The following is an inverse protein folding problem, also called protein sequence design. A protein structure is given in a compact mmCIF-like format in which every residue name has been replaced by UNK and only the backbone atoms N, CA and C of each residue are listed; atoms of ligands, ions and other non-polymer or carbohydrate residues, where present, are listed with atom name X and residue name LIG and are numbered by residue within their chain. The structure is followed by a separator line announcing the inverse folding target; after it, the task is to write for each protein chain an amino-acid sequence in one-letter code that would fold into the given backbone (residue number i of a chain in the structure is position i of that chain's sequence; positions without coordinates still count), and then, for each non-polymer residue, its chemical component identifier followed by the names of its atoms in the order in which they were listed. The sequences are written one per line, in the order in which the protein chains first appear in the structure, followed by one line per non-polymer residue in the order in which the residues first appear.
data_IF_171813029319
#
_entry.id   IF_171813029319
#
_cell.length_a   1.000
_cell.length_b   1.000
_cell.length_c   1.000
_cell.angle_alpha   90.00
_cell.angle_beta   90.00
_cell.angle_gamma   90.00
#
_symmetry.space_group_name_H-M   'P 1'
#
loop_
_entity.id
_entity.type
_entity.pdbx_description
1 polymer ?
#
# COMPACT_ATOMS: atom_id res chain seq x y z
N UNK A 1 8.82 -16.96 -32.63
CA UNK A 1 9.00 -16.04 -32.01
C UNK A 1 10.71 -16.05 -31.60
N UNK A 2 11.22 -14.87 -32.32
CA UNK A 2 12.58 -14.55 -32.41
C UNK A 2 13.44 -14.93 -31.02
N UNK A 3 14.51 -15.41 -31.23
CA UNK A 3 15.45 -15.77 -30.09
C UNK A 3 15.89 -14.56 -29.20
N UNK A 4 15.87 -13.55 -29.98
CA UNK A 4 16.46 -11.79 -29.58
C UNK A 4 14.69 -11.09 -28.99
N UNK A 5 14.20 -11.34 -29.20
CA UNK A 5 12.29 -10.82 -28.76
C UNK A 5 12.44 -11.90 -27.52
N UNK A 6 12.76 -12.97 -26.99
CA UNK A 6 12.76 -13.58 -26.21
C UNK A 6 13.41 -13.21 -24.90
N UNK A 7 15.07 -12.70 -25.51
CA UNK A 7 15.58 -12.32 -24.56
C UNK A 7 15.33 -11.49 -23.82
N UNK A 8 14.63 -10.22 -24.44
CA UNK A 8 14.22 -9.20 -24.07
C UNK A 8 13.25 -8.79 -23.35
N UNK A 9 12.29 -9.59 -23.27
CA UNK A 9 11.35 -9.84 -21.90
C UNK A 9 11.49 -10.62 -21.62
N UNK A 10 12.52 -11.26 -21.34
CA UNK A 10 13.59 -11.86 -19.76
C UNK A 10 13.50 -11.05 -19.26
N UNK A 11 14.60 -10.26 -19.76
CA UNK A 11 15.29 -9.03 -19.04
C UNK A 11 14.64 -8.13 -19.12
N UNK A 12 13.56 -7.97 -19.69
CA UNK A 12 12.13 -6.79 -19.26
C UNK A 12 11.94 -7.37 -17.85
N UNK A 13 11.25 -8.59 -18.03
CA UNK A 13 10.84 -9.88 -16.62
C UNK A 13 11.87 -9.10 -15.44
N UNK A 14 13.27 -9.87 -15.53
CA UNK A 14 14.42 -9.78 -14.40
C UNK A 14 14.22 -8.45 -14.02
N UNK A 15 14.63 -7.27 -14.94
CA UNK A 15 14.20 -5.98 -14.39
C UNK A 15 12.92 -5.48 -13.22
N UNK A 16 11.81 -5.72 -13.90
CA UNK A 16 10.66 -6.17 -13.14
C UNK A 16 10.62 -6.75 -11.41
N UNK A 17 11.14 -7.76 -11.57
CA UNK A 17 11.31 -8.59 -10.31
C UNK A 17 12.42 -8.36 -9.47
N UNK A 18 13.48 -8.21 -10.22
CA UNK A 18 14.50 -6.98 -9.25
C UNK A 18 13.85 -5.88 -8.47
N UNK A 19 13.60 -5.18 -9.48
CA UNK A 19 12.61 -3.62 -9.02
C UNK A 19 11.75 -4.27 -7.79
N UNK A 20 10.57 -5.20 -7.49
CA UNK A 20 9.62 -5.60 -7.09
C UNK A 20 10.87 -6.06 -5.37
N UNK A 21 11.69 -6.89 -5.64
CA UNK A 21 12.38 -7.43 -4.79
C UNK A 21 13.46 -6.41 -4.15
N UNK A 22 13.92 -5.25 -4.57
CA UNK A 22 14.23 -4.01 -4.23
C UNK A 22 13.11 -3.30 -3.31
N UNK A 23 12.39 -3.11 -3.99
CA UNK A 23 10.70 -2.24 -3.22
C UNK A 23 10.43 -2.98 -1.98
N UNK A 24 10.65 -3.98 -1.88
CA UNK A 24 10.16 -5.23 -0.91
C UNK A 24 11.38 -4.85 0.14
N UNK A 25 12.11 -5.06 -0.28
CA UNK A 25 13.56 -5.08 0.65
C UNK A 25 13.47 -3.35 1.40
N UNK A 26 13.38 -2.38 0.97
CA UNK A 26 13.29 -1.56 1.58
C UNK A 26 12.49 -1.13 2.79
N UNK A 27 11.60 -2.02 2.97
CA UNK A 27 10.63 -2.41 4.20
C UNK A 27 11.00 -2.62 5.14
N UNK A 28 12.55 -3.32 5.22
CA UNK A 28 13.60 -3.96 6.01
C UNK A 28 15.10 -3.05 6.18
N UNK A 29 14.92 -2.44 5.67
CA UNK A 29 15.74 -0.75 6.35
C UNK A 29 14.97 -0.26 7.45
N UNK A 30 15.85 0.50 8.27
CA UNK A 30 15.67 1.75 9.17
C UNK A 30 15.00 2.97 8.20
N UNK A 31 15.39 3.31 6.90
CA UNK A 31 14.97 4.17 6.15
C UNK A 31 13.86 4.66 5.89
N UNK A 32 13.45 6.15 6.77
CA UNK A 32 12.36 6.51 6.68
C UNK A 32 10.83 5.98 8.13
N UNK A 33 11.69 5.20 8.76
CA UNK A 33 11.35 5.05 10.60
C UNK A 33 10.36 6.22 10.76
N UNK A 34 10.55 7.33 10.41
CA UNK A 34 10.34 8.90 10.89
C UNK A 34 8.53 8.67 10.69
N UNK A 35 8.41 8.05 9.28
CA UNK A 35 6.92 8.05 8.68
C UNK A 35 6.38 7.17 8.91
N UNK A 36 4.84 7.77 10.43
CA UNK A 36 4.38 6.37 10.73
C UNK A 36 3.40 5.80 10.07
N UNK A 37 2.66 6.58 9.21
CA UNK A 37 1.89 6.02 7.99
C UNK A 37 2.30 5.18 6.85
N UNK A 38 2.35 4.18 6.91
CA UNK A 38 2.56 2.99 6.79
C UNK A 38 2.19 3.27 4.68
N UNK A 39 1.11 3.57 4.22
CA UNK A 39 0.91 3.65 3.19
C UNK A 39 1.97 5.19 2.67
N UNK A 40 2.00 6.15 3.32
CA UNK A 40 2.79 6.76 2.67
C UNK A 40 4.58 6.56 2.38
N UNK A 41 5.11 5.42 3.25
CA UNK A 41 6.22 5.13 3.38
C UNK A 41 6.33 4.50 2.33
N UNK A 42 5.34 3.33 2.18
CA UNK A 42 5.35 2.62 0.86
C UNK A 42 5.24 3.30 -0.57
N UNK A 43 4.41 4.51 -0.80
CA UNK A 43 4.49 4.99 -1.98
C UNK A 43 6.14 6.26 -2.03
N UNK A 44 6.62 6.69 -1.12
CA UNK A 44 8.08 7.14 -0.96
C UNK A 44 9.16 6.17 -1.26
N UNK A 45 8.94 4.88 -0.61
CA UNK A 45 9.84 3.65 -1.59
C UNK A 45 9.46 3.06 -2.96
N UNK A 46 8.43 3.58 -3.59
CA UNK A 46 7.92 3.06 -4.90
C UNK A 46 8.26 3.94 -6.18
N UNK A 47 8.27 5.16 -5.16
CA UNK A 47 8.77 6.23 -6.11
C UNK A 47 10.48 6.00 -6.31
N UNK A 48 11.06 5.84 -5.28
CA UNK A 48 12.41 6.01 -5.11
C UNK A 48 12.97 4.88 -6.02
N UNK A 49 12.11 3.54 -5.79
CA UNK A 49 12.73 2.11 -6.53
C UNK A 49 12.04 2.40 -8.08
N UNK A 50 11.09 2.88 -8.56
CA UNK A 50 11.48 3.09 -10.25
C UNK A 50 11.75 4.15 -11.08
N UNK A 51 12.58 5.39 -9.83
CA UNK A 51 13.48 6.44 -10.23
C UNK A 51 14.37 5.74 -10.45
N UNK A 52 15.08 4.80 -9.19
CA UNK A 52 16.92 4.21 -9.38
C UNK A 52 16.84 3.21 -10.12
N UNK A 53 15.64 2.59 -10.53
CA UNK A 53 15.55 1.49 -11.77
C UNK A 53 15.32 2.31 -13.67
N UNK A 54 14.41 3.80 -13.28
CA UNK A 54 15.18 4.22 -14.48
C UNK A 54 16.46 4.91 -14.66
N UNK A 55 17.29 5.19 -13.69
CA UNK A 55 18.48 5.92 -13.77
C UNK A 55 19.14 4.63 -14.50
N UNK A 56 19.43 3.61 -13.69
CA UNK A 56 20.13 2.74 -14.17
C UNK A 56 19.86 1.36 -15.62
N UNK A 57 18.43 1.85 -15.95
CA UNK A 57 18.39 1.40 -17.15
C UNK A 57 19.13 2.46 -18.48
N UNK A 58 19.01 3.95 -18.26
CA UNK A 58 19.85 4.80 -18.73
C UNK A 58 21.10 4.95 -18.75
N UNK A 59 21.66 4.49 -17.46
CA UNK A 59 22.89 4.33 -17.47
C UNK A 59 23.78 3.06 -18.33
N UNK A 60 22.50 1.67 -18.19
CA UNK A 60 22.95 0.88 -18.86
C UNK A 60 22.23 1.02 -20.89
N UNK A 61 21.60 2.01 -21.27
CA UNK A 61 21.09 2.49 -22.08
C UNK A 61 22.56 3.43 -22.81
N UNK A 62 22.99 3.96 -22.53
CA UNK A 62 24.60 5.25 -22.60
C UNK A 62 25.76 4.42 -22.60
N UNK A 63 25.45 3.13 -21.75
CA UNK A 63 27.16 2.63 -21.80
C UNK A 63 27.49 1.24 -22.47
N UNK A 64 26.11 1.02 -23.14
CA UNK A 64 26.43 -0.21 -23.98
C UNK A 64 25.81 0.06 -25.38
N UNK A 65 26.91 0.27 -26.36
CA UNK A 65 26.45 1.43 -27.74
C UNK A 65 25.58 0.34 -28.39
N UNK A 66 25.40 -0.87 -28.02
CA UNK A 66 24.10 -2.09 -28.83
C UNK A 66 23.10 -1.81 -27.84
N UNK A 67 22.68 -1.48 -26.91
CA UNK A 67 21.73 -1.14 -26.28
C UNK A 67 20.43 -1.54 -26.99
N UNK A 68 19.60 -2.55 -26.83
CA UNK A 68 18.35 -3.00 -27.50
C UNK A 68 17.35 -2.19 -26.74
N UNK A 69 17.33 -1.38 -25.67
CA UNK A 69 16.61 -0.52 -25.05
C UNK A 69 16.73 0.94 -25.59
N UNK A 70 15.15 1.22 -25.73
CA UNK A 70 14.84 2.45 -26.20
C UNK A 70 14.45 3.56 -25.34
N UNK A 71 14.45 4.58 -24.89
CA UNK A 71 14.16 5.39 -23.61
C UNK A 71 12.46 4.69 -23.73
N UNK A 72 11.72 4.68 -24.55
CA UNK A 72 10.03 4.60 -24.90
C UNK A 72 10.07 2.77 -23.85
N UNK A 73 11.20 2.39 -24.06
CA UNK A 73 10.97 1.13 -23.26
C UNK A 73 11.12 1.17 -21.67
N UNK A 74 12.11 2.56 -21.16
CA UNK A 74 12.42 2.78 -19.77
C UNK A 74 11.45 3.17 -19.02
N UNK A 75 10.61 4.17 -20.02
CA UNK A 75 9.11 5.06 -19.66
C UNK A 75 8.27 3.83 -19.52
N UNK A 76 7.78 2.85 -20.03
CA UNK A 76 7.09 1.43 -20.08
C UNK A 76 6.99 0.95 -18.87
N UNK A 77 8.95 0.62 -18.60
CA UNK A 77 9.03 -0.21 -17.78
C UNK A 77 8.64 0.64 -16.46
N UNK A 78 9.04 1.65 -16.56
CA UNK A 78 8.78 2.67 -15.20
C UNK A 78 7.23 2.69 -14.59
N UNK A 79 6.38 2.34 -15.64
CA UNK A 79 4.56 2.65 -15.49
C UNK A 79 4.56 1.64 -14.93
N UNK A 80 5.09 0.19 -15.72
CA UNK A 80 4.34 -1.12 -15.29
C UNK A 80 4.88 -1.42 -14.07
N UNK A 81 6.32 -1.17 -13.54
CA UNK A 81 6.92 -1.01 -12.30
C UNK A 81 5.85 -0.29 -10.86
N UNK A 82 5.78 0.74 -11.60
CA UNK A 82 4.73 1.57 -10.50
C UNK A 82 3.44 0.98 -10.29
N UNK A 83 2.65 1.24 -11.10
CA UNK A 83 1.49 0.67 -11.52
C UNK A 83 1.18 -0.65 -11.00
N UNK A 84 1.80 -1.60 -11.15
CA UNK A 84 1.77 -2.99 -10.88
C UNK A 84 2.02 -3.53 -9.03
N UNK A 85 3.27 -3.09 -8.86
CA UNK A 85 3.97 -2.69 -7.33
C UNK A 85 2.81 -1.80 -6.84
N UNK A 86 2.30 -0.47 -7.13
CA UNK A 86 1.14 0.14 -6.07
C UNK A 86 0.11 -0.88 -6.03
N UNK A 87 -0.80 -1.49 -7.12
CA UNK A 87 -2.00 -2.65 -6.96
C UNK A 87 -1.81 -3.47 -5.86
N UNK A 88 -0.26 -4.31 -6.74
CA UNK A 88 0.19 -5.47 -5.45
C UNK A 88 0.42 -5.00 -3.99
N UNK A 89 1.31 -3.65 -3.46
CA UNK A 89 0.62 -3.06 -2.29
C UNK A 89 -0.27 -2.62 -1.53
N UNK A 90 -1.11 -2.35 -2.36
CA UNK A 90 -2.38 -1.73 -1.90
C UNK A 90 -3.37 -2.72 -1.54
N UNK A 91 -3.11 -3.69 -2.69
CA UNK A 91 -4.27 -5.01 -2.19
C UNK A 91 -3.73 -5.28 -1.49
N UNK A 92 -2.55 -5.67 -0.87
CA UNK A 92 -2.32 -6.99 -0.54
C UNK A 92 -1.92 -6.71 1.33
N UNK A 93 -0.40 -6.04 1.23
CA UNK A 93 -0.12 -5.65 2.92
C UNK A 93 -1.13 -4.24 3.35
N UNK A 94 -1.35 -3.34 2.10
CA UNK A 94 -1.82 -1.81 3.29
C UNK A 94 -3.44 -2.24 3.43
N UNK A 95 -4.08 -3.48 2.59
CA UNK A 95 -5.31 -4.06 3.03
C UNK A 95 -5.09 -5.09 4.37
N UNK A 96 -4.42 -5.33 4.15
CA UNK A 96 -4.03 -6.85 5.26
C UNK A 96 -3.67 -5.87 6.63
N UNK A 97 -3.09 -4.63 6.63
CA UNK A 97 -2.97 -3.72 8.23
C UNK A 97 -4.51 -3.22 8.59
N UNK A 98 -5.15 -3.16 7.75
CA UNK A 98 -6.40 -2.65 7.84
C UNK A 98 -8.05 -3.31 8.17
N UNK A 99 -7.51 -4.87 7.53
CA UNK A 99 -8.46 -5.68 7.56
C UNK A 99 -8.67 -6.17 8.78
N UNK A 100 -10.19 -6.18 9.56
CA UNK A 100 -10.06 -6.84 10.69
C UNK A 100 -10.84 -8.14 9.95
N UNK A 101 -11.07 -8.78 9.02
CA UNK A 101 -11.03 -10.13 8.81
C UNK A 101 -10.09 -10.79 8.81
N UNK A 102 -8.85 -10.36 8.20
CA UNK A 102 -7.79 -10.70 8.28
C UNK A 102 -7.33 -10.86 10.05
N UNK A 103 -7.60 -9.69 10.60
CA UNK A 103 -6.93 -10.40 12.30
C UNK A 103 -7.99 -11.67 12.39
N UNK A 104 -9.05 -11.30 12.25
CA UNK A 104 -10.24 -12.20 12.90
C UNK A 104 -9.49 -13.82 12.42
N UNK A 105 -9.49 -13.97 10.83
CA UNK A 105 -8.52 -15.30 9.95
C UNK A 105 -7.69 -15.86 11.18
N UNK A 106 -6.65 -13.97 11.45
CA UNK A 106 -5.39 -14.80 12.16
C UNK A 106 -5.36 -15.16 13.72
N UNK A 107 -6.68 -14.50 14.29
CA UNK A 107 -6.96 -14.94 15.64
C UNK A 107 -7.23 -16.73 15.70
N UNK A 108 -7.88 -16.83 14.88
CA UNK A 108 -8.47 -18.32 14.71
C UNK A 108 -7.28 -19.37 14.40
N UNK A 109 -6.61 -19.14 12.90
CA UNK A 109 -5.54 -19.78 12.76
C UNK A 109 -4.50 -20.06 14.21
N UNK A 110 -4.22 -19.28 15.41
CA UNK A 110 -3.44 -19.44 16.04
C UNK A 110 -4.45 -20.30 17.48
N UNK A 111 -5.39 -20.89 16.70
CA UNK A 111 -5.86 -21.85 18.11
C UNK A 111 -6.76 -22.56 16.79
N UNK A 112 -6.38 -23.21 15.52
CA UNK A 112 -7.07 -23.81 14.93
C UNK A 112 -8.05 -24.98 14.92
N UNK A 113 -7.80 -25.91 15.87
CA UNK A 113 -8.79 -26.45 16.37
C UNK A 113 -10.19 -25.87 17.45
N UNK A 114 -9.83 -24.80 17.79
CA UNK A 114 -10.09 -23.91 19.20
C UNK A 114 -12.17 -23.85 18.33
N UNK A 115 -13.47 -24.01 18.90
CA UNK A 115 -14.72 -23.62 18.30
C UNK A 115 -14.57 -22.40 19.03
N UNK A 116 -14.88 -21.36 18.76
CA UNK A 116 -15.04 -19.48 19.19
C UNK A 116 -17.04 -19.47 19.10
N UNK A 117 -17.35 -18.95 20.03
CA UNK A 117 -18.57 -18.22 19.90
C UNK A 117 -18.15 -17.33 19.73
N UNK A 118 -19.70 -16.47 19.16
CA UNK A 118 -19.45 -14.83 18.92
C UNK A 118 -18.96 -14.07 19.70
N UNK A 119 -19.73 -14.45 21.00
CA UNK A 119 -19.06 -13.21 22.41
C UNK A 119 -17.47 -13.41 22.63
N UNK A 120 -16.76 -14.62 21.84
CA UNK A 120 -15.75 -14.66 22.40
C UNK A 120 -14.43 -14.16 20.91
N UNK A 121 -14.94 -14.15 19.47
CA UNK A 121 -14.63 -13.37 18.58
C UNK A 121 -15.00 -12.23 18.87
N UNK A 122 -16.19 -11.51 19.63
CA UNK A 122 -16.27 -9.95 19.37
C UNK A 122 -15.53 -9.52 20.74
N UNK A 123 -15.62 -10.15 21.70
CA UNK A 123 -14.21 -9.75 22.72
C UNK A 123 -13.03 -9.68 22.05
N UNK A 124 -12.73 -10.87 21.64
CA UNK A 124 -11.20 -10.38 20.59
C UNK A 124 -11.28 -9.59 20.08
N UNK A 125 -11.96 -9.28 19.04
CA UNK A 125 -12.29 -7.73 18.32
C UNK A 125 -11.84 -6.66 19.12
N UNK A 126 -12.79 -6.25 20.44
CA UNK A 126 -12.33 -5.30 21.14
C UNK A 126 -11.54 -5.26 21.91
N UNK A 127 -10.73 -6.89 22.54
CA UNK A 127 -9.75 -6.24 23.67
C UNK A 127 -8.27 -6.21 22.89
N UNK A 128 -8.39 -7.05 22.00
CA UNK A 128 -7.05 -7.28 21.06
C UNK A 128 -6.79 -6.72 20.15
N UNK A 129 -7.55 -6.30 19.04
CA UNK A 129 -7.79 -5.23 17.99
C UNK A 129 -8.09 -4.01 18.78
N UNK A 130 -8.95 -3.46 18.75
CA UNK A 130 -9.42 -1.80 19.09
C UNK A 130 -8.48 -1.70 20.33
N UNK A 131 -8.03 -2.38 21.67
CA UNK A 131 -7.58 -1.47 22.56
C UNK A 131 -6.24 -1.89 22.95
N UNK A 132 -5.20 -3.47 22.39
CA UNK A 132 -4.57 -3.92 22.53
C UNK A 132 -3.25 -3.54 21.34
N UNK A 133 -3.81 -4.29 20.64
CA UNK A 133 -3.08 -3.31 19.38
C UNK A 133 -3.39 -1.40 18.86
N UNK A 134 -4.06 -0.68 19.70
CA UNK A 134 -4.32 0.49 19.80
C UNK A 134 -4.63 1.00 17.91
N UNK A 135 -5.89 0.48 17.13
CA UNK A 135 -5.98 0.10 15.92
C UNK A 135 -7.05 1.53 15.68
N UNK A 136 -7.59 2.24 16.71
CA UNK A 136 -8.32 3.17 16.59
C UNK A 136 -7.09 4.67 16.98
N UNK A 137 -6.52 4.48 17.46
CA UNK A 137 -5.35 5.87 17.73
C UNK A 137 -4.78 6.03 16.36
N UNK A 138 -3.97 4.51 16.04
CA UNK A 138 -3.34 4.50 14.99
C UNK A 138 -4.15 5.51 13.89
N UNK A 139 -5.22 4.63 13.40
CA UNK A 139 -6.12 5.35 12.48
C UNK A 139 -6.36 6.90 12.46
N UNK A 140 -6.88 7.18 13.92
CA UNK A 140 -6.48 9.04 14.29
C UNK A 140 -5.54 9.37 14.20
N UNK A 141 -4.18 8.66 14.48
CA UNK A 141 -3.01 9.26 14.01
C UNK A 141 -3.25 9.89 12.47
N UNK A 142 -3.21 8.71 11.61
CA UNK A 142 -3.21 8.32 10.33
C UNK A 142 -3.95 9.68 9.62
N UNK A 143 -5.25 10.10 10.17
CA UNK A 143 -5.96 11.00 9.83
C UNK A 143 -5.72 12.42 10.14
N UNK A 144 -5.04 12.76 11.03
CA UNK A 144 -4.45 13.90 11.91
C UNK A 144 -2.92 14.24 10.73
N UNK A 145 -2.20 13.39 10.85
CA UNK A 145 -1.19 13.92 10.14
C UNK A 145 -1.55 13.68 8.09
N UNK A 146 -2.81 13.28 8.01
CA UNK A 146 -3.53 13.35 6.43
C UNK A 146 -4.09 14.60 6.16
N UNK A 147 -3.93 15.55 7.58
CA UNK A 147 -4.77 16.76 7.49
C UNK A 147 -6.56 16.41 7.55
N UNK A 148 -6.88 15.40 7.70
CA UNK A 148 -8.35 14.83 7.51
C UNK A 148 -9.50 15.39 8.75
N UNK A 149 -8.10 15.59 10.31
CA UNK A 149 -8.97 15.55 11.43
C UNK A 149 -7.95 16.25 12.09
N UNK A 150 -8.59 17.23 13.06
CA UNK A 150 -7.96 18.40 13.01
C UNK A 150 -8.17 17.68 15.50
N UNK A 151 -7.28 17.55 15.74
CA UNK A 151 -7.32 17.27 17.52
C UNK A 151 -7.00 18.54 18.40
N UNK A 152 -7.50 19.43 18.88
CA UNK A 152 -7.80 20.23 20.05
C UNK A 152 -7.72 19.91 21.58
N UNK A 153 -7.29 19.48 22.18
CA UNK A 153 -6.52 18.77 23.67
C UNK A 153 -7.07 17.20 23.64
N UNK A 154 -7.77 17.37 24.08
CA UNK A 154 -8.66 15.55 24.23
C UNK A 154 -9.97 15.41 22.95
N UNK A 155 -10.00 16.68 22.62
CA UNK A 155 -11.20 16.50 21.18
C UNK A 155 -10.86 16.34 19.89
N UNK A 156 -12.31 16.02 19.04
CA UNK A 156 -11.03 15.81 17.63
C UNK A 156 -12.39 16.94 17.24
N UNK A 157 -12.25 17.07 15.64
CA UNK A 157 -12.53 17.67 14.96
C UNK A 157 -12.66 17.44 13.27
N UNK A 158 -13.58 17.08 12.45
CA UNK A 158 -13.36 16.59 10.88
C UNK A 158 -12.86 18.38 10.61
N UNK A 159 -11.49 18.07 9.45
CA UNK A 159 -10.86 19.52 9.03
C UNK A 159 -12.32 19.68 7.82
N UNK A 160 -11.61 21.28 7.31
CA UNK A 160 -12.29 21.29 6.13
C UNK A 160 -12.06 20.55 4.62
N UNK A 161 -10.71 19.92 4.31
CA UNK A 161 -10.27 18.93 4.02
C UNK A 161 -11.24 17.26 4.18
N UNK A 162 -10.69 17.23 5.44
CA UNK A 162 -12.05 15.93 5.92
C UNK A 162 -13.28 16.27 5.13
N UNK A 163 -13.89 17.02 5.48
CA UNK A 163 -15.31 17.11 4.69
C UNK A 163 -15.06 17.15 3.38
N UNK A 164 -14.22 17.62 2.70
CA UNK A 164 -14.06 17.71 0.84
C UNK A 164 -13.97 16.08 0.37
N UNK A 165 -13.47 15.26 1.36
CA UNK A 165 -13.02 13.90 1.25
C UNK A 165 -14.39 13.08 1.40
N UNK A 166 -15.06 13.20 2.35
CA UNK A 166 -16.31 12.95 2.94
C UNK A 166 -17.52 12.88 1.14
N UNK A 167 -17.26 14.10 0.86
CA UNK A 167 -18.29 14.46 -0.58
C UNK A 167 -17.86 13.60 -1.33
N UNK A 168 -16.36 13.38 -1.76
CA UNK A 168 -16.07 12.81 -2.82
C UNK A 168 -15.95 11.20 -2.54
N UNK A 169 -15.99 10.45 -1.16
CA UNK A 169 -16.32 9.23 -0.46
C UNK A 169 -18.03 8.81 -0.99
N UNK A 170 -18.85 10.02 -0.91
CA UNK A 170 -19.90 9.77 -1.17
C UNK A 170 -20.47 10.04 -2.73
N UNK A 171 -19.91 10.47 -3.51
CA UNK A 171 -19.64 10.45 -4.58
C UNK A 171 -19.22 9.11 -5.04
N UNK A 172 -18.20 8.45 -4.82
CA UNK A 172 -17.68 7.46 -5.22
C UNK A 172 -19.21 6.29 -4.47
N UNK A 173 -19.56 6.17 -3.34
CA UNK A 173 -20.07 5.00 -2.90
C UNK A 173 -21.98 5.06 -4.20
N UNK A 174 -22.08 6.18 -4.46
CA UNK A 174 -23.20 6.55 -5.35
C UNK A 174 -22.97 5.53 -6.68
N UNK A 175 -21.67 6.58 -7.05
CA UNK A 175 -20.95 5.36 -8.51
C UNK A 175 -21.21 4.49 -8.15
N UNK A 176 -20.59 3.67 -7.53
CA UNK A 176 -20.20 2.11 -7.56
C UNK A 176 -21.45 1.41 -6.43
N UNK A 177 -23.09 2.31 -6.40
CA UNK A 177 -23.65 1.46 -5.61
C UNK A 177 -23.11 1.02 -4.43
N UNK A 178 -21.96 1.50 -3.69
CA UNK A 178 -21.86 0.68 -2.00
C UNK A 178 -22.37 1.48 -1.45
N UNK A 179 -22.43 0.50 -0.01
CA UNK A 179 -23.31 0.49 1.21
C UNK A 179 -23.11 2.08 2.03
N UNK A 180 -23.83 3.17 2.40
CA UNK A 180 -23.19 4.15 2.56
C UNK A 180 -22.98 4.25 4.02
N UNK A 181 -23.60 3.35 5.13
CA UNK A 181 -23.26 3.56 7.07
C UNK A 181 -21.98 3.73 7.07
N UNK A 182 -20.91 3.35 6.67
CA UNK A 182 -19.18 3.95 6.80
C UNK A 182 -19.19 5.29 6.68
N UNK A 183 -20.03 5.95 5.41
CA UNK A 183 -19.89 7.22 4.86
C UNK A 183 -20.86 8.21 5.82
N UNK A 184 -22.21 7.92 6.03
CA UNK A 184 -23.23 8.24 6.83
C UNK A 184 -23.99 7.57 7.88
N UNK A 185 -22.90 7.60 8.67
CA UNK A 185 -23.52 6.74 9.81
C UNK A 185 -24.74 6.58 10.54
#
# INVERSE_FOLDING_TARGET
MSKKNFQIILFYFFVFISSTVFFIFLFHTPIFNNISVFFYRGIIFLILTTLLTAILLFYFKNTFHNSFITVRDIILLMIIIFCLNLVAFTLAPVTADRSISVFLLGYMNNDYQKLLTDKEITSALITKYIYRNGAIDKRLEEQIVSGNIIKKGEKYEISGQGKLLMIFYNIISDLFKINKKNILP
#
